data_IF_943369128339
#
_entry.id   IF_943369128339
#
_cell.length_a   1.000
_cell.length_b   1.000
_cell.length_c   1.000
_cell.angle_alpha   90.00
_cell.angle_beta   90.00
_cell.angle_gamma   90.00
#
_symmetry.space_group_name_H-M   'P 1'
#
loop_
_entity.id
_entity.type
_entity.pdbx_description
1 polymer ?
#
# COMPACT_ATOMS: atom_id res chain seq x y z
N UNK A 1 -9.53 -7.77 19.59
CA UNK A 1 -8.32 -6.64 19.36
C UNK A 1 -8.93 -5.33 20.51
N UNK A 2 -8.23 -4.83 21.55
CA UNK A 2 -8.58 -4.03 22.51
C UNK A 2 -7.82 -2.55 22.24
N UNK A 3 -9.09 -1.39 22.11
CA UNK A 3 -8.54 -0.28 22.27
C UNK A 3 -7.98 0.58 23.32
N UNK A 4 -7.01 0.63 23.81
CA UNK A 4 -6.04 1.57 24.86
C UNK A 4 -6.20 2.94 24.81
N UNK A 5 -6.96 3.37 24.26
CA UNK A 5 -7.23 4.65 23.82
C UNK A 5 -6.13 5.40 23.07
N UNK A 6 -6.76 6.52 22.87
CA UNK A 6 -5.59 7.74 21.96
C UNK A 6 -4.61 8.77 22.91
N UNK A 7 -3.45 8.52 23.35
CA UNK A 7 -2.39 9.29 23.96
C UNK A 7 -1.74 10.33 23.44
N UNK A 8 -0.96 11.46 23.90
CA UNK A 8 -0.46 12.35 23.76
C UNK A 8 0.27 12.37 24.60
N UNK A 9 1.97 13.40 23.72
CA UNK A 9 3.00 13.73 24.63
C UNK A 9 2.56 14.50 25.93
N UNK A 10 2.79 14.70 27.29
CA UNK A 10 3.08 16.04 28.15
C UNK A 10 4.47 16.23 29.11
N UNK A 11 3.99 17.38 29.40
CA UNK A 11 4.93 17.76 30.80
C UNK A 11 4.46 17.35 31.78
N UNK A 12 4.98 16.88 32.74
CA UNK A 12 4.64 16.55 34.49
C UNK A 12 4.30 17.31 34.87
N UNK A 13 3.73 17.97 35.76
CA UNK A 13 3.87 19.13 36.82
C UNK A 13 4.63 18.66 37.97
N UNK A 14 4.74 17.37 38.78
CA UNK A 14 5.82 16.93 38.99
C UNK A 14 6.43 15.78 38.58
N UNK A 15 7.78 15.53 38.36
CA UNK A 15 8.77 14.76 37.74
C UNK A 15 8.20 13.28 38.52
N UNK A 16 7.76 12.25 37.97
CA UNK A 16 7.07 10.56 38.33
C UNK A 16 8.85 10.50 39.54
N UNK A 17 9.21 9.41 40.67
CA UNK A 17 9.97 9.50 41.15
C UNK A 17 10.41 8.02 40.47
N UNK A 18 11.83 8.42 40.14
CA UNK A 18 13.02 7.30 39.64
C UNK A 18 13.03 7.57 37.98
N UNK A 19 12.11 8.82 37.71
CA UNK A 19 12.17 8.51 36.14
C UNK A 19 13.62 9.66 35.64
N UNK A 20 13.99 9.71 34.82
CA UNK A 20 15.43 10.28 33.87
C UNK A 20 15.02 11.88 33.71
N UNK A 21 16.02 12.79 33.81
CA UNK A 21 15.44 13.89 33.52
C UNK A 21 14.76 14.33 31.98
N UNK A 22 15.37 13.55 31.34
CA UNK A 22 14.63 13.30 30.01
C UNK A 22 13.99 12.45 29.21
N UNK A 23 13.09 11.86 30.40
CA UNK A 23 11.50 11.10 30.29
C UNK A 23 10.75 11.90 29.54
N UNK A 24 10.21 11.62 28.43
CA UNK A 24 9.02 11.30 27.63
C UNK A 24 7.96 11.04 28.60
N UNK A 25 6.98 11.82 28.56
CA UNK A 25 5.69 11.30 29.14
C UNK A 25 4.41 11.39 28.14
N UNK A 26 3.74 10.17 28.04
CA UNK A 26 2.28 10.35 27.37
C UNK A 26 1.13 10.32 28.44
N UNK A 27 -0.12 11.11 27.85
CA UNK A 27 -1.57 10.78 29.08
C UNK A 27 -2.39 10.59 28.19
N UNK A 28 -3.06 9.86 28.29
CA UNK A 28 -4.73 9.69 27.53
C UNK A 28 -5.37 10.96 27.84
N UNK A 29 -5.62 10.76 26.25
CA UNK A 29 -6.98 12.18 26.09
C UNK A 29 -8.20 11.66 26.67
N UNK A 30 -8.59 10.41 27.03
CA UNK A 30 -10.24 10.27 27.27
C UNK A 30 -10.10 10.75 29.27
N UNK A 31 -8.89 10.21 29.91
CA UNK A 31 -8.79 10.41 31.12
C UNK A 31 -7.76 11.12 31.87
N UNK A 32 -6.59 11.30 31.41
CA UNK A 32 -5.73 12.12 31.82
C UNK A 32 -4.58 10.95 32.43
N UNK A 33 -4.95 9.53 31.86
CA UNK A 33 -3.87 8.62 32.51
C UNK A 33 -2.44 8.82 32.08
N UNK A 34 -1.57 8.89 32.91
CA UNK A 34 -0.19 8.43 32.42
C UNK A 34 0.27 7.31 32.16
N UNK A 35 0.87 7.13 31.05
CA UNK A 35 1.35 5.81 30.09
C UNK A 35 2.32 4.88 31.19
N UNK A 36 2.79 5.37 31.93
CA UNK A 36 3.98 4.54 32.67
C UNK A 36 3.02 4.36 34.02
N UNK A 37 2.41 5.01 34.67
CA UNK A 37 1.18 4.38 35.50
C UNK A 37 0.53 3.46 34.84
N UNK A 38 -0.20 3.78 33.94
CA UNK A 38 -1.33 3.12 33.47
C UNK A 38 -1.02 1.74 32.88
N UNK A 39 0.40 1.38 32.29
CA UNK A 39 0.71 0.27 31.72
C UNK A 39 1.23 -0.88 33.26
N UNK A 40 1.11 -0.17 34.18
CA UNK A 40 1.62 -1.09 35.37
C UNK A 40 0.16 -1.46 35.81
N UNK A 41 -1.00 -1.46 35.74
CA UNK A 41 -1.96 -1.94 36.46
C UNK A 41 -2.43 -2.85 35.21
N UNK A 42 -2.02 -2.98 33.83
CA UNK A 42 -3.06 -3.43 32.64
C UNK A 42 -1.81 -4.53 32.36
N UNK A 43 -0.69 -4.30 32.28
CA UNK A 43 0.35 -5.42 31.92
C UNK A 43 0.61 -6.36 32.83
N UNK A 44 1.86 -7.42 32.81
CA UNK A 44 2.37 -7.66 33.64
C UNK A 44 3.60 -7.04 33.60
N UNK A 45 4.35 -7.06 34.51
CA UNK A 45 6.20 -6.91 34.09
C UNK A 45 6.86 -7.61 34.41
N UNK A 46 7.70 -8.18 34.62
CA UNK A 46 9.16 -8.93 35.04
C UNK A 46 10.22 -8.47 34.72
N UNK A 47 11.45 -8.07 35.49
CA UNK A 47 13.04 -7.65 35.39
C UNK A 47 12.92 -6.41 34.03
N UNK A 48 11.55 -4.89 34.05
CA UNK A 48 11.29 -4.05 33.25
C UNK A 48 10.81 -4.79 32.08
N UNK A 49 10.69 -5.78 31.66
CA UNK A 49 10.20 -5.64 30.52
C UNK A 49 8.37 -6.33 30.41
N UNK A 50 7.84 -6.18 29.68
CA UNK A 50 5.94 -6.42 29.85
C UNK A 50 5.95 -7.80 29.00
N UNK A 51 5.16 -8.83 29.84
CA UNK A 51 5.49 -10.39 29.59
C UNK A 51 3.98 -10.61 30.01
N UNK A 52 3.40 -9.85 29.47
CA UNK A 52 1.75 -9.81 29.35
C UNK A 52 1.36 -11.12 27.90
N UNK A 53 1.91 -11.31 27.43
CA UNK A 53 1.80 -12.20 26.16
C UNK A 53 1.19 -11.33 25.47
N UNK A 54 0.87 -9.93 25.57
CA UNK A 54 -0.04 -9.63 24.31
C UNK A 54 0.49 -8.53 23.11
N UNK A 55 0.45 -8.24 22.07
CA UNK A 55 1.23 -7.56 21.40
C UNK A 55 0.52 -6.09 21.28
N UNK A 56 1.64 -5.26 21.06
CA UNK A 56 1.07 -3.39 21.26
C UNK A 56 1.29 -2.82 20.24
N UNK A 57 0.25 -2.45 19.59
CA UNK A 57 0.74 -1.31 17.85
C UNK A 57 0.24 -0.01 18.21
N UNK A 58 1.41 0.57 18.42
CA UNK A 58 1.32 2.49 18.20
C UNK A 58 0.32 2.71 16.83
N UNK A 59 -0.71 3.13 16.80
CA UNK A 59 -1.11 3.70 15.21
C UNK A 59 -0.99 5.09 14.88
N UNK A 60 -0.92 5.43 14.38
CA UNK A 60 -0.87 6.94 13.72
C UNK A 60 -1.20 7.52 12.50
N UNK A 61 -2.38 8.47 12.70
CA UNK A 61 -3.30 8.37 11.40
C UNK A 61 -3.66 7.11 10.40
N UNK A 62 -3.99 6.79 11.43
CA UNK A 62 -4.77 5.35 10.85
C UNK A 62 -3.76 4.06 10.89
N UNK A 63 -2.25 4.56 11.23
CA UNK A 63 -0.83 3.35 10.29
C UNK A 63 -0.68 3.00 11.41
N UNK A 64 -0.19 1.09 11.72
CA UNK A 64 0.44 1.43 12.35
C UNK A 64 1.98 1.19 12.14
N UNK A 65 2.37 1.96 13.32
CA UNK A 65 4.02 2.76 13.36
C UNK A 65 4.88 2.25 14.11
N UNK A 66 4.62 1.64 15.49
CA UNK A 66 5.26 0.71 15.95
C UNK A 66 4.61 -0.52 16.68
N UNK A 67 5.06 -1.32 16.84
CA UNK A 67 4.97 -2.97 17.11
C UNK A 67 5.67 -3.57 18.20
N UNK A 68 5.56 -4.07 19.05
CA UNK A 68 6.10 -4.61 20.18
C UNK A 68 5.51 -5.46 21.29
N UNK A 69 5.75 -6.74 21.50
CA UNK A 69 5.34 -7.62 22.33
C UNK A 69 5.51 -6.77 24.24
N UNK A 70 6.56 -5.98 23.68
CA UNK A 70 6.51 -5.24 25.25
C UNK A 70 6.47 -3.61 25.07
N UNK A 71 5.77 -3.77 25.34
CA UNK A 71 5.39 -1.96 25.92
C UNK A 71 6.50 -1.09 25.95
N UNK A 72 7.38 -1.04 26.85
CA UNK A 72 8.74 -0.52 27.12
C UNK A 72 9.24 -0.16 26.26
N UNK A 73 9.39 -1.46 24.82
CA UNK A 73 10.57 -1.15 23.67
C UNK A 73 9.70 -0.16 22.72
N UNK A 74 8.65 0.00 22.92
CA UNK A 74 7.72 1.05 21.61
C UNK A 74 8.63 2.37 21.80
N UNK A 75 8.81 2.45 20.87
CA UNK A 75 9.28 4.24 20.12
C UNK A 75 8.21 4.92 20.03
N UNK A 76 7.92 5.71 20.81
CA UNK A 76 6.44 5.87 20.88
C UNK A 76 6.19 7.07 20.12
N UNK A 77 5.50 7.86 19.29
CA UNK A 77 5.75 9.12 18.64
C UNK A 77 4.44 10.53 20.13
N UNK A 78 4.72 11.45 18.99
CA UNK A 78 4.00 12.69 20.16
C UNK A 78 2.42 12.32 20.35
N UNK A 79 1.94 11.38 19.21
CA UNK A 79 0.73 11.63 19.39
C UNK A 79 0.01 10.04 18.47
N UNK A 80 -0.57 9.01 19.35
CA UNK A 80 -0.31 7.79 18.73
C UNK A 80 -2.41 7.38 19.79
N UNK A 81 -2.93 6.04 18.44
CA UNK A 81 -3.91 4.93 19.42
C UNK A 81 -3.03 4.16 19.84
N UNK A 82 -3.01 3.86 20.96
CA UNK A 82 -2.41 2.13 21.55
C UNK A 82 -3.73 1.38 21.31
N UNK A 83 -3.50 0.01 20.53
CA UNK A 83 -3.84 -1.04 19.93
C UNK A 83 -3.34 -2.08 20.78
N UNK A 84 -4.32 -2.97 21.71
CA UNK A 84 -3.67 -4.34 22.14
C UNK A 84 -3.69 -5.51 20.82
N UNK A 85 -3.20 -6.44 20.80
CA UNK A 85 -3.73 -7.32 20.67
C UNK A 85 -3.43 -8.73 21.15
N UNK A 86 -4.50 -9.49 21.31
CA UNK A 86 -4.67 -10.69 21.61
C UNK A 86 -3.48 -11.86 20.95
N UNK A 87 -3.02 -13.16 21.25
CA UNK A 87 -2.37 -13.56 20.40
C UNK A 87 -3.11 -14.34 19.81
N UNK A 88 -3.92 -14.06 19.27
CA UNK A 88 -5.21 -15.25 18.81
C UNK A 88 -4.94 -14.14 17.24
N UNK A 89 -4.50 -12.74 17.34
CA UNK A 89 -4.79 -11.55 16.59
C UNK A 89 -3.52 -11.61 15.63
N UNK A 90 -4.25 -11.07 14.33
CA UNK A 90 -3.46 -10.95 13.23
C UNK A 90 -2.58 -9.84 13.42
N UNK A 91 -1.01 -9.64 13.62
CA UNK A 91 -0.05 -8.96 13.78
C UNK A 91 -0.08 -7.95 12.92
N UNK A 92 -0.11 -6.89 12.52
CA UNK A 92 0.25 -6.08 11.58
C UNK A 92 1.33 -6.39 10.94
N UNK A 93 1.93 -5.79 10.00
CA UNK A 93 3.31 -4.91 9.41
C UNK A 93 3.33 -3.46 9.98
N UNK A 94 4.50 -2.83 10.00
CA UNK A 94 4.49 -1.22 9.62
C UNK A 94 4.24 -0.46 8.40
N UNK A 95 2.96 0.13 8.84
CA UNK A 95 2.21 0.89 7.24
C UNK A 95 1.06 0.45 7.09
N UNK A 96 0.41 -0.86 7.75
CA UNK A 96 -0.93 -1.37 7.42
C UNK A 96 -1.63 -0.75 8.10
N UNK A 97 -2.99 -0.32 7.72
CA UNK A 97 -4.26 0.35 8.07
C UNK A 97 -5.23 0.04 8.80
N UNK A 98 -5.25 0.88 9.96
CA UNK A 98 -6.38 0.42 10.91
C UNK A 98 -7.52 0.49 9.88
N UNK A 99 -8.14 -0.41 9.66
CA UNK A 99 -10.07 -0.04 9.34
C UNK A 99 -10.78 -0.40 9.71
N UNK A 100 -11.89 -0.09 10.67
CA UNK A 100 -13.20 -0.75 11.09
C UNK A 100 -12.81 -1.93 12.15
N UNK A 101 -11.62 -1.25 12.78
CA UNK A 101 -10.97 -2.45 14.32
C UNK A 101 -9.98 -3.29 13.77
N UNK A 102 -9.84 -3.73 12.57
CA UNK A 102 -9.00 -4.57 11.82
C UNK A 102 -7.69 -3.89 11.00
N UNK A 103 -6.30 -4.24 10.66
CA UNK A 103 -5.79 -4.02 10.69
C UNK A 103 -5.24 -4.70 9.06
N UNK A 104 -5.37 -3.72 8.09
CA UNK A 104 -4.98 -4.60 6.82
C UNK A 104 -3.74 -3.95 6.19
N UNK A 105 -3.36 -5.21 5.01
CA UNK A 105 -2.24 -4.52 4.30
C UNK A 105 -2.28 -3.16 3.64
N UNK A 106 -1.47 -2.24 2.93
CA UNK A 106 -1.76 -1.19 2.23
C UNK A 106 -2.03 -1.45 0.65
N UNK A 107 -3.42 -1.57 0.35
CA UNK A 107 -2.74 -1.38 -1.19
C UNK A 107 -1.74 -1.00 -2.03
N UNK A 108 -0.98 -2.00 -2.77
CA UNK A 108 -0.32 -1.70 -3.75
C UNK A 108 -1.17 -1.73 -4.91
N UNK A 109 -0.85 -0.72 -5.63
CA UNK A 109 -1.37 -0.36 -6.86
C UNK A 109 -1.09 -1.46 -7.60
N UNK A 110 -2.21 -2.10 -8.50
CA UNK A 110 -1.47 -3.08 -9.36
C UNK A 110 -0.89 -2.42 -10.46
N UNK A 111 0.81 -2.78 -10.87
CA UNK A 111 1.57 -2.49 -11.45
C UNK A 111 0.85 -2.21 -13.39
N UNK A 112 1.35 -0.58 -14.03
CA UNK A 112 0.45 -0.36 -15.09
C UNK A 112 1.79 -0.93 -15.91
N UNK A 113 1.70 -1.81 -16.64
CA UNK A 113 1.71 -2.07 -18.15
C UNK A 113 1.86 -1.36 -19.13
N UNK A 114 3.24 -0.49 -19.45
CA UNK A 114 3.28 0.69 -20.50
C UNK A 114 4.03 -0.15 -21.53
N UNK A 115 3.31 0.45 -22.94
CA UNK A 115 3.85 -0.05 -24.27
C UNK A 115 3.92 1.12 -24.95
N UNK A 116 5.22 1.40 -25.20
CA UNK A 116 5.37 3.01 -26.09
C UNK A 116 4.94 2.41 -27.51
N UNK A 117 4.28 3.81 -28.44
CA UNK A 117 3.80 3.04 -29.36
C UNK A 117 4.80 2.57 -30.76
N UNK A 118 6.13 3.47 -30.18
CA UNK A 118 7.55 2.75 -31.18
C UNK A 118 8.23 1.37 -31.13
N UNK A 119 7.56 0.61 -29.79
CA UNK A 119 7.72 -0.37 -29.55
C UNK A 119 6.50 -1.80 -29.92
N UNK A 120 5.47 -0.80 -29.90
CA UNK A 120 3.83 -1.70 -29.99
C UNK A 120 4.44 -1.67 -32.08
N UNK A 121 4.68 -0.30 -32.71
CA UNK A 121 4.78 -1.38 -34.16
C UNK A 121 5.90 -1.29 -34.58
N UNK A 122 7.12 -1.23 -33.86
CA UNK A 122 8.50 -2.25 -34.12
C UNK A 122 8.37 -3.56 -33.55
N UNK A 123 7.61 -3.78 -33.10
CA UNK A 123 7.17 -5.53 -32.94
C UNK A 123 6.56 -6.09 -33.54
N UNK A 124 5.71 -5.54 -34.09
CA UNK A 124 4.81 -5.98 -35.33
C UNK A 124 5.41 -6.45 -36.32
N UNK A 125 4.63 -8.19 -37.32
CA UNK A 125 5.62 -7.91 -38.79
C UNK A 125 5.08 -7.06 -39.78
N UNK A 126 5.87 -5.94 -39.79
CA UNK A 126 5.84 -5.00 -41.72
C UNK A 126 5.44 -5.24 -42.71
N UNK A 127 6.03 -7.11 -42.87
CA UNK A 127 6.45 -7.28 -43.82
C UNK A 127 7.51 -7.43 -44.82
N UNK A 128 7.41 -7.19 -46.03
CA UNK A 128 8.82 -6.93 -46.81
C UNK A 128 8.67 -5.75 -47.40
N UNK A 129 8.04 -5.22 -47.30
CA UNK A 129 7.66 -3.41 -47.55
C UNK A 129 7.58 -2.14 -46.12
N UNK A 130 7.56 -2.82 -44.72
CA UNK A 130 7.03 -2.41 -43.97
C UNK A 130 5.66 -1.69 -43.56
N UNK A 131 4.86 -2.54 -44.44
CA UNK A 131 3.49 -2.07 -44.40
C UNK A 131 2.40 -2.81 -44.82
N UNK A 132 2.92 -4.09 -44.62
CA UNK A 132 2.02 -5.24 -44.82
C UNK A 132 2.12 -6.19 -43.55
N UNK A 133 1.75 -7.49 -43.60
CA UNK A 133 1.62 -8.36 -42.49
C UNK A 133 0.58 -7.76 -41.53
N UNK A 134 1.07 -7.78 -40.27
CA UNK A 134 0.43 -7.76 -38.46
C UNK A 134 -0.04 -6.12 -38.78
N UNK A 135 1.42 -5.21 -39.34
CA UNK A 135 0.68 -3.89 -39.37
C UNK A 135 -0.36 -3.53 -40.46
N UNK A 136 -0.45 -4.01 -41.53
CA UNK A 136 -1.69 -3.78 -42.06
C UNK A 136 -2.88 -4.17 -41.46
N UNK A 137 -2.75 -5.45 -40.68
CA UNK A 137 -4.09 -6.10 -40.07
C UNK A 137 -4.34 -4.83 -38.59
N UNK A 138 -3.77 -4.80 -37.78
CA UNK A 138 -4.09 -3.45 -36.98
C UNK A 138 -4.42 -2.34 -37.39
N UNK A 139 -3.90 -2.09 -38.81
CA UNK A 139 -4.44 -0.40 -39.23
C UNK A 139 -6.25 -1.13 -39.75
N UNK A 140 -6.20 -1.74 -40.37
CA UNK A 140 -7.20 -2.30 -41.00
C UNK A 140 -8.66 -2.41 -39.94
N UNK A 141 -8.12 -2.76 -38.58
CA UNK A 141 -8.88 -3.18 -37.62
C UNK A 141 -9.31 -2.13 -36.80
N UNK A 142 -7.88 -1.14 -36.74
CA UNK A 142 -8.42 0.08 -35.93
C UNK A 142 -9.53 0.86 -37.24
N UNK A 143 -9.55 0.66 -38.63
CA UNK A 143 -10.31 1.54 -39.25
C UNK A 143 -11.76 1.66 -38.87
N UNK A 144 -12.44 0.37 -38.23
CA UNK A 144 -13.27 -0.23 -38.16
C UNK A 144 -14.06 0.34 -36.45
N UNK A 145 -12.82 1.10 -35.85
CA UNK A 145 -13.21 1.46 -34.80
C UNK A 145 -14.14 2.96 -34.63
N UNK A 146 -14.55 3.41 -33.52
CA UNK A 146 -15.45 4.94 -33.51
C UNK A 146 -14.13 5.95 -33.62
N UNK A 147 -14.67 7.30 -34.22
CA UNK A 147 -13.69 8.04 -34.10
C UNK A 147 -12.53 8.53 -33.26
N UNK A 148 -13.00 8.79 -32.19
CA UNK A 148 -12.45 8.70 -30.93
C UNK A 148 -11.32 8.03 -30.83
N UNK A 149 -11.92 6.61 -30.91
CA UNK A 149 -10.79 5.77 -30.84
C UNK A 149 -9.93 5.56 -31.10
N UNK A 150 -9.69 5.90 -33.09
CA UNK A 150 -8.93 5.81 -33.85
C UNK A 150 -7.63 7.11 -33.19
N UNK A 151 -8.85 8.23 -33.41
CA UNK A 151 -7.78 9.35 -32.74
C UNK A 151 -7.27 9.50 -31.41
N UNK A 152 -7.48 8.73 -30.96
CA UNK A 152 -6.58 8.55 -29.33
C UNK A 152 -5.35 7.24 -29.73
N UNK A 153 -5.92 6.46 -30.39
CA UNK A 153 -4.61 5.17 -30.95
C UNK A 153 -3.89 6.09 -31.69
N UNK A 154 -3.89 6.65 -32.99
CA UNK A 154 -2.93 7.50 -33.42
C UNK A 154 -1.69 8.69 -32.97
N UNK A 155 -2.88 9.36 -31.91
CA UNK A 155 -2.00 10.28 -31.51
C UNK A 155 -1.20 9.82 -29.81
N UNK A 156 -1.39 8.24 -29.97
CA UNK A 156 -0.53 8.15 -28.59
C UNK A 156 0.45 7.79 -28.43
N UNK A 157 1.40 8.35 -28.02
CA UNK A 157 2.54 8.03 -27.46
C UNK A 157 3.01 6.93 -26.56
N UNK A 158 2.37 6.05 -26.22
CA UNK A 158 2.33 5.14 -25.47
C UNK A 158 0.76 4.35 -24.64
N UNK A 159 0.78 2.85 -24.41
CA UNK A 159 -0.72 2.19 -24.32
C UNK A 159 -0.29 1.42 -22.35
N UNK A 160 -1.65 2.20 -22.25
CA UNK A 160 -0.82 1.92 -20.37
C UNK A 160 -2.16 0.91 -20.06
N UNK A 161 -1.84 -0.09 -19.42
CA UNK A 161 -2.60 -1.23 -18.98
C UNK A 161 -4.06 -0.18 -17.84
N UNK A 162 -3.91 0.85 -17.72
CA UNK A 162 -4.83 1.20 -16.76
C UNK A 162 -5.27 2.80 -17.78
N UNK A 163 -5.61 2.48 -18.40
CA UNK A 163 -6.36 3.26 -19.72
C UNK A 163 -7.11 2.53 -20.87
N UNK A 164 -8.42 3.48 -20.91
CA UNK A 164 -9.35 2.44 -21.47
C UNK A 164 -9.50 2.31 -22.74
N UNK A 165 -8.06 2.41 -23.51
CA UNK A 165 -8.24 1.79 -24.68
C UNK A 165 -7.23 0.08 -24.57
N UNK A 166 -6.61 -0.52 -23.78
CA UNK A 166 -6.16 -1.27 -23.17
C UNK A 166 -6.81 -2.55 -23.78
N UNK A 167 -7.83 -2.09 -23.07
CA UNK A 167 -8.81 -4.14 -23.22
C UNK A 167 -8.81 -3.75 -25.28
N UNK A 168 -8.85 -3.06 -25.54
CA UNK A 168 -9.26 -2.92 -27.28
C UNK A 168 -7.73 -3.80 -27.77
N UNK A 169 -6.66 -2.96 -27.33
CA UNK A 169 -5.54 -3.17 -27.88
C UNK A 169 -5.45 -4.90 -27.55
N UNK A 170 -5.74 -5.48 -26.29
CA UNK A 170 -5.80 -6.78 -26.02
C UNK A 170 -6.45 -7.26 -27.03
N UNK A 171 -7.73 -7.40 -26.60
CA UNK A 171 -8.89 -8.31 -27.83
C UNK A 171 -8.27 -8.18 -29.32
N UNK A 172 -7.60 -7.11 -29.87
CA UNK A 172 -7.18 -6.85 -31.24
C UNK A 172 -6.19 -7.56 -31.61
N UNK A 173 -5.16 -7.55 -30.52
CA UNK A 173 -3.93 -8.38 -30.75
C UNK A 173 -4.03 -9.86 -30.68
N UNK A 174 -4.85 -10.34 -29.58
CA UNK A 174 -5.15 -11.67 -29.52
C UNK A 174 -6.29 -12.27 -30.35
N UNK A 175 -7.32 -11.86 -30.81
CA UNK A 175 -7.82 -12.02 -32.32
C UNK A 175 -7.04 -11.90 -33.20
N UNK A 176 -6.47 -10.57 -33.75
CA UNK A 176 -5.75 -10.96 -35.18
C UNK A 176 -4.57 -12.10 -35.25
N UNK A 177 -4.07 -11.98 -33.77
CA UNK A 177 -2.44 -13.41 -34.02
C UNK A 177 -2.76 -14.27 -32.75
N UNK A 178 -3.41 -14.31 -32.02
CA UNK A 178 -3.60 -15.07 -31.10
C UNK A 178 -3.00 -14.78 -29.87
N UNK A 179 -2.92 -15.38 -28.85
CA UNK A 179 -2.33 -14.89 -27.27
C UNK A 179 -1.06 -15.10 -27.17
N UNK A 180 -0.44 -16.05 -27.57
CA UNK A 180 1.07 -16.16 -27.36
C UNK A 180 1.77 -14.69 -27.61
N UNK A 181 1.17 -14.65 -29.09
CA UNK A 181 1.72 -13.12 -29.95
C UNK A 181 1.29 -12.34 -29.60
N UNK A 182 0.13 -11.88 -28.81
CA UNK A 182 -0.38 -10.59 -28.31
C UNK A 182 0.55 -10.43 -26.97
N UNK A 183 0.76 -11.44 -26.30
CA UNK A 183 1.72 -10.95 -25.05
C UNK A 183 2.62 -10.60 -25.55
N UNK A 184 3.77 -11.00 -26.56
CA UNK A 184 5.02 -10.43 -27.22
C UNK A 184 4.77 -9.17 -27.73
N UNK A 185 3.88 -8.81 -28.40
CA UNK A 185 3.20 -7.59 -28.72
C UNK A 185 2.88 -6.60 -27.86
N UNK A 186 2.33 -6.70 -27.07
CA UNK A 186 1.91 -5.72 -25.63
C UNK A 186 2.77 -6.07 -24.24
N UNK A 187 3.90 -6.88 -24.34
CA UNK A 187 5.09 -6.75 -23.63
C UNK A 187 5.36 -5.16 -22.98
N UNK A 188 5.87 -5.09 -21.89
CA UNK A 188 5.90 -3.78 -21.20
C UNK A 188 7.42 -3.51 -21.90
N UNK A 189 7.08 -2.09 -22.18
CA UNK A 189 8.67 -1.22 -22.66
C UNK A 189 9.59 -1.41 -21.84
N UNK A 190 10.75 -1.40 -22.12
CA UNK A 190 12.32 -1.02 -21.09
C UNK A 190 12.87 -0.09 -21.75
#
# INVERSE_FOLDING_TARGET
MKNRGVWETYVPEEMPFGMPANALFWRRQSDGADLYAWRRLFYEFADGADTSGTTKVAVVNGFASCISADVSMLSLPSQFELIELEASETIPQLGWLLVDGEFQPPAVPEPVTTVYAVDFWTRLDGGEDGNSGEVAQVLAAMEQQPIKTRKIFDTANSFRSDHELWPLLQQLATSLFGEERAVEILAPSV
#
